data_IF_091981690473
#
_entry.id   IF_091981690473
#
_cell.length_a   1.000
_cell.length_b   1.000
_cell.length_c   1.000
_cell.angle_alpha   90.00
_cell.angle_beta   90.00
_cell.angle_gamma   90.00
#
_symmetry.space_group_name_H-M   'P 1'
#
loop_
_entity.id
_entity.type
_entity.pdbx_description
1 polymer ?
#
# COMPACT_ATOMS: atom_id res chain seq x y z
N UNK A 1 33.75 -11.38 -9.79
CA UNK A 1 32.90 -11.87 -8.47
C UNK A 1 32.87 -10.46 -7.76
N UNK A 2 34.07 -9.78 -7.26
CA UNK A 2 34.13 -8.80 -6.74
C UNK A 2 33.24 -7.58 -7.25
N UNK A 3 33.17 -7.04 -8.73
CA UNK A 3 32.35 -6.17 -9.41
C UNK A 3 30.81 -7.12 -9.44
N UNK A 4 30.86 -8.07 -9.80
CA UNK A 4 29.23 -8.70 -9.34
C UNK A 4 28.36 -8.64 -8.38
N UNK A 5 29.11 -8.88 -7.04
CA UNK A 5 28.94 -8.40 -5.91
C UNK A 5 28.71 -7.22 -5.31
N UNK A 6 29.52 -6.15 -5.71
CA UNK A 6 29.43 -4.88 -5.77
C UNK A 6 27.77 -4.61 -6.03
N UNK A 7 27.48 -4.61 -7.40
CA UNK A 7 26.22 -4.67 -8.20
C UNK A 7 24.94 -5.25 -7.15
N UNK A 8 25.07 -6.25 -7.17
CA UNK A 8 24.17 -7.08 -6.52
C UNK A 8 23.78 -6.43 -4.83
N UNK A 9 24.73 -6.52 -4.23
CA UNK A 9 24.92 -5.66 -3.02
C UNK A 9 24.66 -4.03 -2.51
N UNK A 10 25.32 -3.18 -3.61
CA UNK A 10 24.78 -1.70 -3.57
C UNK A 10 24.01 -1.26 -4.91
N UNK A 11 23.93 -1.83 -5.67
CA UNK A 11 23.02 -1.28 -6.54
C UNK A 11 21.54 -1.79 -6.90
N UNK A 12 21.47 -3.27 -7.11
CA UNK A 12 20.06 -4.10 -6.87
C UNK A 12 19.58 -4.41 -5.68
N UNK A 13 20.52 -3.60 -4.86
CA UNK A 13 19.32 -3.69 -3.62
C UNK A 13 18.51 -2.41 -3.23
N UNK A 14 18.72 -1.24 -4.17
CA UNK A 14 18.36 0.33 -4.19
C UNK A 14 17.39 -0.19 -5.20
N UNK A 15 15.70 -0.03 -4.85
CA UNK A 15 14.62 0.17 -5.55
C UNK A 15 14.78 1.33 -6.56
N UNK A 16 14.79 2.31 -6.26
CA UNK A 16 14.79 3.93 -6.65
C UNK A 16 16.10 3.74 -7.78
N UNK A 17 17.40 2.63 -7.81
CA UNK A 17 18.19 2.46 -8.76
C UNK A 17 17.33 1.41 -10.07
N UNK A 18 17.15 0.86 -9.08
CA UNK A 18 16.38 -0.22 -10.42
C UNK A 18 14.97 0.06 -10.93
N UNK A 19 14.14 1.06 -10.54
CA UNK A 19 13.28 1.86 -11.26
C UNK A 19 14.19 2.82 -12.26
N UNK A 20 14.87 3.32 -11.89
CA UNK A 20 15.30 4.30 -12.80
C UNK A 20 16.20 3.09 -14.08
N UNK A 21 16.34 2.33 -13.47
CA UNK A 21 17.20 1.46 -14.60
C UNK A 21 16.03 0.66 -16.14
N UNK A 22 14.94 0.48 -14.88
CA UNK A 22 13.89 0.24 -16.03
C UNK A 22 13.08 1.48 -17.00
N UNK A 23 13.13 2.63 -16.47
CA UNK A 23 12.80 3.86 -17.04
C UNK A 23 13.65 4.06 -18.63
N UNK A 24 15.20 4.12 -17.71
CA UNK A 24 16.14 4.34 -18.87
C UNK A 24 16.01 3.45 -19.93
N UNK A 25 15.88 1.84 -19.98
CA UNK A 25 15.78 0.78 -20.35
C UNK A 25 14.30 0.95 -21.78
N UNK A 26 13.30 1.23 -21.23
CA UNK A 26 12.08 2.06 -21.73
C UNK A 26 12.21 3.11 -22.86
N UNK A 27 13.01 4.20 -22.11
CA UNK A 27 13.09 5.29 -23.12
C UNK A 27 13.79 5.18 -24.44
N UNK A 28 15.24 3.90 -23.76
CA UNK A 28 15.67 3.70 -24.86
C UNK A 28 15.30 2.64 -25.77
N UNK A 29 14.53 1.66 -25.45
CA UNK A 29 14.11 1.28 -26.64
C UNK A 29 12.43 1.78 -27.72
N UNK A 30 12.35 2.86 -26.87
CA UNK A 30 12.04 4.11 -27.88
C UNK A 30 12.82 4.82 -29.36
N UNK A 31 14.32 4.46 -28.74
CA UNK A 31 14.69 5.37 -29.78
C UNK A 31 14.80 6.84 -29.25
N UNK A 32 14.92 7.21 -28.10
CA UNK A 32 14.64 8.89 -27.42
C UNK A 32 16.53 9.20 -27.31
N UNK A 33 16.18 10.89 -27.49
CA UNK A 33 17.57 11.14 -27.65
C UNK A 33 18.84 11.17 -26.48
N UNK A 34 19.42 10.99 -26.26
CA UNK A 34 20.32 9.91 -25.06
C UNK A 34 20.23 11.50 -23.99
N UNK A 35 19.59 12.34 -24.01
CA UNK A 35 19.85 13.03 -22.85
C UNK A 35 18.13 13.05 -22.58
N UNK A 36 17.12 12.79 -23.26
CA UNK A 36 15.94 12.50 -22.84
C UNK A 36 15.78 11.10 -21.87
N UNK A 37 17.03 9.88 -22.26
CA UNK A 37 17.17 8.79 -21.68
C UNK A 37 17.30 9.09 -20.19
N UNK A 38 18.58 9.64 -20.34
CA UNK A 38 19.52 10.21 -18.67
C UNK A 38 18.64 10.65 -18.42
N UNK A 39 17.60 11.75 -18.35
CA UNK A 39 17.13 12.83 -17.66
C UNK A 39 16.12 12.12 -17.59
N UNK A 40 15.03 11.54 -18.02
CA UNK A 40 13.85 10.21 -17.88
C UNK A 40 14.23 9.55 -16.28
N UNK A 41 15.41 8.70 -16.95
CA UNK A 41 15.70 7.68 -15.88
C UNK A 41 16.34 8.63 -14.33
N UNK A 42 16.93 9.67 -14.39
CA UNK A 42 17.33 10.44 -13.01
C UNK A 42 15.93 11.09 -12.08
N UNK A 43 15.39 11.41 -13.26
CA UNK A 43 13.85 11.99 -12.76
C UNK A 43 12.96 10.84 -12.09
N UNK A 44 13.35 9.70 -12.57
CA UNK A 44 12.16 8.36 -12.04
C UNK A 44 13.33 7.87 -10.68
N UNK A 45 14.42 8.05 -10.29
CA UNK A 45 15.14 7.73 -9.23
C UNK A 45 14.74 9.20 -8.20
N UNK A 46 14.59 10.28 -8.70
CA UNK A 46 14.26 11.40 -7.76
C UNK A 46 13.02 11.25 -7.00
N UNK A 47 12.07 11.27 -8.18
CA UNK A 47 10.53 11.07 -8.43
C UNK A 47 10.47 9.55 -6.90
N UNK A 48 11.04 8.57 -6.87
CA UNK A 48 11.50 7.19 -6.14
C UNK A 48 11.80 7.60 -4.83
N UNK A 49 12.87 8.56 -4.36
CA UNK A 49 13.53 9.52 -3.36
C UNK A 49 12.21 10.02 -2.63
N UNK A 50 11.76 10.96 -3.75
CA UNK A 50 11.22 12.32 -2.84
C UNK A 50 9.94 11.20 -2.53
N UNK A 51 9.51 10.00 -2.66
CA UNK A 51 7.91 9.10 -2.53
C UNK A 51 8.61 8.62 -0.86
N UNK A 52 9.53 8.19 -0.80
CA UNK A 52 10.36 7.23 0.21
C UNK A 52 10.47 8.54 1.31
N UNK A 53 11.22 9.38 1.25
CA UNK A 53 10.88 10.84 2.20
C UNK A 53 9.84 10.96 2.39
N UNK A 54 8.98 11.29 1.71
CA UNK A 54 7.37 11.52 2.41
C UNK A 54 7.04 9.84 3.18
N UNK A 55 6.94 9.39 2.56
CA UNK A 55 6.85 8.08 3.86
C UNK A 55 7.12 7.95 5.00
N UNK A 56 8.60 8.30 5.15
CA UNK A 56 9.36 8.81 6.68
C UNK A 56 8.62 9.30 7.34
N UNK A 57 8.55 10.72 6.76
CA UNK A 57 7.97 11.60 7.17
C UNK A 57 6.84 11.10 8.01
N UNK A 58 5.94 10.80 7.31
CA UNK A 58 4.24 10.05 7.42
C UNK A 58 4.69 9.29 8.98
N UNK A 59 5.39 8.29 8.81
CA UNK A 59 6.01 6.93 9.39
C UNK A 59 6.15 7.73 11.04
N UNK A 60 6.76 9.14 10.82
CA UNK A 60 7.65 9.61 12.37
C UNK A 60 6.21 9.93 13.19
N UNK A 61 5.44 10.71 12.48
CA UNK A 61 3.45 11.06 12.82
C UNK A 61 3.12 9.91 13.33
N UNK A 62 2.97 8.82 12.64
CA UNK A 62 2.41 7.55 13.25
C UNK A 62 2.84 6.86 13.96
N UNK A 63 3.81 6.91 14.45
CA UNK A 63 5.02 6.58 15.43
C UNK A 63 4.21 7.11 16.75
N UNK A 64 4.71 7.97 16.54
CA UNK A 64 4.25 9.12 18.20
C UNK A 64 2.69 8.83 18.32
N UNK A 65 1.90 8.63 17.63
CA UNK A 65 0.45 8.38 17.36
C UNK A 65 0.28 7.11 18.00
N UNK A 66 1.14 6.12 17.72
CA UNK A 66 0.75 4.18 17.87
C UNK A 66 1.04 4.54 19.67
N UNK A 67 1.93 5.53 19.93
CA UNK A 67 2.64 5.43 21.50
C UNK A 67 1.96 5.76 21.88
N UNK A 68 1.51 7.17 21.55
CA UNK A 68 0.77 7.99 22.97
C UNK A 68 -0.89 7.34 23.31
N UNK A 69 -1.53 7.16 21.56
CA UNK A 69 -2.66 5.93 22.04
C UNK A 69 -2.53 4.68 22.75
N UNK A 70 -1.28 4.01 22.43
CA UNK A 70 -0.75 2.50 23.59
C UNK A 70 -0.83 2.95 25.02
N UNK A 71 -0.08 4.19 25.39
CA UNK A 71 -0.26 5.01 26.58
C UNK A 71 -1.37 5.39 26.96
N UNK A 72 -2.12 6.06 26.48
CA UNK A 72 -3.41 6.60 26.57
C UNK A 72 -4.38 5.70 26.76
N UNK A 73 -4.59 4.49 26.52
CA UNK A 73 -5.95 3.79 26.60
C UNK A 73 -5.17 2.54 27.26
N UNK A 74 -4.20 2.46 28.11
CA UNK A 74 -3.66 1.75 29.15
C UNK A 74 -3.68 0.21 29.04
N UNK A 75 -3.39 0.19 27.37
CA UNK A 75 -3.09 -1.19 26.79
C UNK A 75 -1.86 -2.34 27.12
N UNK A 76 -1.31 -1.98 28.51
CA UNK A 76 -0.13 -2.35 28.68
C UNK A 76 -0.77 -3.92 29.11
N UNK A 77 -0.29 -4.95 28.60
CA UNK A 77 -0.76 -6.38 28.64
C UNK A 77 -1.58 -7.25 27.57
N UNK A 78 -2.11 -6.27 26.57
CA UNK A 78 -2.87 -6.85 25.56
C UNK A 78 -1.47 -6.45 24.28
N UNK A 79 -1.27 -7.39 23.51
CA UNK A 79 -0.27 -7.62 22.47
C UNK A 79 -0.95 -6.81 21.28
N UNK A 80 -0.39 -5.21 21.40
CA UNK A 80 -0.84 -4.48 20.25
C UNK A 80 -0.04 -4.69 19.03
N UNK A 81 0.07 -4.44 17.89
CA UNK A 81 0.46 -4.50 17.19
C UNK A 81 0.02 -3.36 15.64
N UNK A 82 0.84 -2.80 15.25
CA UNK A 82 0.84 -1.88 13.94
C UNK A 82 0.28 -2.48 12.85
N UNK A 83 -0.35 -1.85 12.19
CA UNK A 83 -0.76 -2.72 10.37
C UNK A 83 0.39 -1.77 10.04
N UNK A 84 1.50 -2.10 9.18
CA UNK A 84 3.00 -1.12 8.28
C UNK A 84 3.21 -2.31 7.98
N UNK A 85 3.26 -2.29 6.42
CA UNK A 85 4.23 -2.86 5.44
C UNK A 85 5.47 -2.33 5.34
N UNK A 86 5.88 -0.88 5.58
CA UNK A 86 7.07 -0.61 5.74
C UNK A 86 7.70 -0.81 7.01
N UNK A 87 6.86 -1.06 7.78
CA UNK A 87 7.88 -1.65 9.03
C UNK A 87 8.27 -2.91 8.95
N UNK A 88 7.57 -4.18 8.42
CA UNK A 88 7.89 -5.01 8.29
C UNK A 88 9.13 -5.34 6.80
N UNK A 89 8.90 -4.13 5.54
CA UNK A 89 10.40 -4.44 4.51
C UNK A 89 11.31 -4.05 5.50
N UNK A 90 11.58 -3.14 6.63
CA UNK A 90 12.39 -2.46 7.30
C UNK A 90 13.29 -3.91 8.27
N UNK A 91 12.23 -4.55 8.94
CA UNK A 91 12.68 -5.44 9.83
C UNK A 91 12.82 -6.64 8.56
N UNK A 92 12.45 -7.02 7.75
CA UNK A 92 13.24 -7.68 6.97
C UNK A 92 14.66 -7.79 6.39
N UNK A 93 14.80 -6.23 6.01
CA UNK A 93 16.23 -5.59 5.36
C UNK A 93 17.13 -5.79 6.62
N UNK A 94 16.69 -5.15 8.19
CA UNK A 94 17.46 -4.98 9.05
C UNK A 94 17.66 -6.31 9.65
N UNK A 95 16.67 -6.54 10.07
CA UNK A 95 16.67 -8.18 11.51
C UNK A 95 16.98 -9.11 10.91
N UNK A 96 16.61 -9.57 9.52
CA UNK A 96 16.45 -10.60 8.81
C UNK A 96 17.83 -10.88 8.18
N UNK A 97 18.27 -9.66 7.84
CA UNK A 97 19.25 -9.44 6.60
C UNK A 97 18.87 -9.69 5.16
N UNK A 98 17.91 -9.73 4.94
CA UNK A 98 16.75 -10.67 3.50
C UNK A 98 17.14 -9.43 2.29
N UNK A 99 17.67 -8.44 2.21
CA UNK A 99 17.55 -7.28 1.37
C UNK A 99 18.21 -7.60 0.29
N UNK A 100 19.01 -8.13 0.04
CA UNK A 100 19.60 -8.75 -1.04
C UNK A 100 18.63 -9.55 -2.13
N UNK A 101 17.78 -10.68 -1.03
CA UNK A 101 16.93 -11.53 -1.71
C UNK A 101 15.34 -10.71 -2.07
N UNK A 102 15.34 -9.58 -1.32
CA UNK A 102 13.79 -8.71 -1.82
C UNK A 102 14.22 -8.36 -2.83
N UNK A 103 15.11 -7.37 -3.25
CA UNK A 103 15.93 -6.68 -4.70
C UNK A 103 16.31 -7.86 -5.57
N UNK A 104 16.06 -8.77 -5.86
CA UNK A 104 16.76 -9.59 -6.49
C UNK A 104 14.56 -10.08 -6.68
N UNK A 105 14.76 -10.54 -6.08
CA UNK A 105 13.24 -11.02 -5.94
C UNK A 105 12.38 -9.96 -6.79
N UNK A 106 11.90 -8.42 -6.25
CA UNK A 106 11.83 -7.61 -7.01
C UNK A 106 11.67 -7.49 -8.06
N UNK A 107 12.88 -7.79 -8.72
CA UNK A 107 13.36 -7.61 -10.40
C UNK A 107 12.64 -8.75 -10.74
N UNK A 108 12.91 -9.79 -10.45
CA UNK A 108 12.08 -11.33 -10.50
C UNK A 108 11.09 -10.87 -11.09
N UNK A 109 10.10 -10.49 -9.51
CA UNK A 109 8.78 -10.53 -9.99
C UNK A 109 7.96 -9.51 -11.17
N UNK A 110 9.22 -8.84 -11.68
CA UNK A 110 8.47 -7.55 -12.77
C UNK A 110 9.23 -8.45 -13.66
N UNK A 111 10.31 -9.14 -14.44
CA UNK A 111 10.35 -10.07 -15.01
C UNK A 111 9.35 -11.26 -15.48
N UNK A 112 8.57 -11.96 -14.44
CA UNK A 112 7.58 -12.65 -14.46
C UNK A 112 6.42 -11.98 -15.02
N UNK A 113 5.87 -11.02 -14.44
CA UNK A 113 5.07 -10.38 -14.74
C UNK A 113 5.11 -9.75 -16.34
N UNK A 114 6.21 -9.48 -16.19
CA UNK A 114 6.43 -9.32 -18.40
C UNK A 114 6.14 -10.60 -19.10
N UNK A 115 6.58 -11.73 -18.56
CA UNK A 115 6.18 -13.14 -19.32
C UNK A 115 5.06 -13.00 -19.05
N UNK A 116 4.40 -13.52 -17.59
CA UNK A 116 3.13 -13.71 -18.16
C UNK A 116 2.26 -12.86 -18.81
N UNK A 117 1.91 -11.49 -18.67
CA UNK A 117 1.29 -10.32 -19.94
C UNK A 117 2.24 -10.76 -21.20
N UNK A 118 3.09 -11.51 -21.16
CA UNK A 118 3.46 -11.43 -22.95
C UNK A 118 2.33 -13.10 -23.67
N UNK A 119 2.32 -13.93 -22.65
CA UNK A 119 1.96 -15.19 -23.26
C UNK A 119 0.62 -15.64 -22.75
N UNK A 120 -0.25 -14.77 -21.65
CA UNK A 120 -1.15 -15.10 -21.23
C UNK A 120 -2.24 -14.02 -21.70
N UNK A 121 -3.41 -14.20 -21.20
CA UNK A 121 -5.00 -13.42 -21.95
C UNK A 121 -4.93 -11.78 -20.77
N UNK A 122 -3.83 -11.95 -19.72
CA UNK A 122 -3.89 -10.78 -18.73
C UNK A 122 -2.42 -9.66 -19.14
N UNK A 123 -2.54 -8.93 -20.12
CA UNK A 123 -2.23 -7.87 -20.95
C UNK A 123 -1.56 -6.90 -19.49
N UNK A 124 -1.27 -7.18 -18.64
CA UNK A 124 -1.49 -5.88 -17.34
C UNK A 124 0.35 -6.17 -17.50
N UNK A 125 1.03 -5.15 -17.01
CA UNK A 125 2.09 -4.44 -16.47
C UNK A 125 2.49 -3.92 -14.80
N UNK A 126 2.54 -4.20 -13.84
CA UNK A 126 2.57 -3.68 -12.60
C UNK A 126 3.92 -2.57 -12.72
N UNK A 127 3.28 -1.09 -12.95
CA UNK A 127 4.33 -0.28 -12.29
C UNK A 127 4.26 0.32 -11.37
N UNK A 128 3.97 0.11 -10.33
CA UNK A 128 3.54 0.48 -8.58
C UNK A 128 4.68 0.21 -8.10
N UNK A 129 6.48 0.57 -8.36
CA UNK A 129 7.46 -0.06 -7.92
C UNK A 129 7.11 -0.08 -5.94
N UNK A 130 6.94 0.46 -5.52
CA UNK A 130 6.79 0.66 -4.01
C UNK A 130 5.88 -0.05 -3.59
N UNK A 131 4.88 -0.60 -4.27
CA UNK A 131 4.27 -1.91 -4.22
C UNK A 131 4.52 -3.35 -4.30
N UNK A 132 5.40 -2.98 -5.85
CA UNK A 132 6.14 -4.43 -5.91
C UNK A 132 7.58 -4.89 -4.75
N UNK A 133 7.57 -4.01 -4.39
CA UNK A 133 8.79 -4.24 -3.13
C UNK A 133 7.90 -4.61 -1.93
N UNK A 134 7.15 -4.08 -1.58
CA UNK A 134 6.19 -4.74 -0.36
C UNK A 134 5.87 -5.63 -0.54
N UNK A 135 5.73 -6.25 -1.95
CA UNK A 135 5.25 -7.72 -1.90
C UNK A 135 6.41 -8.87 -2.45
N UNK A 136 7.74 -8.21 -3.20
CA UNK A 136 8.73 -9.60 -3.22
C UNK A 136 9.02 -9.21 -1.38
N UNK A 137 8.78 -8.16 -0.44
CA UNK A 137 9.50 -8.18 0.96
C UNK A 137 8.61 -9.94 1.44
N UNK A 138 7.55 -9.54 1.26
CA UNK A 138 6.33 -10.64 1.60
C UNK A 138 7.06 -12.11 1.28
N UNK A 139 6.91 -12.09 -0.08
CA UNK A 139 7.28 -13.25 -0.58
C UNK A 139 8.34 -13.98 -0.21
N UNK A 140 9.61 -13.25 -0.13
CA UNK A 140 10.98 -13.43 0.55
C UNK A 140 11.08 -13.86 1.99
N UNK A 141 10.47 -13.16 2.83
CA UNK A 141 9.89 -13.47 4.01
C UNK A 141 9.24 -14.40 4.17
N UNK A 142 8.28 -15.07 3.47
CA UNK A 142 7.61 -16.42 3.72
C UNK A 142 8.00 -17.52 3.05
N UNK A 143 8.63 -17.44 2.13
CA UNK A 143 9.39 -18.23 1.32
C UNK A 143 10.87 -18.36 2.32
N UNK A 144 11.64 -17.93 2.87
CA UNK A 144 12.63 -17.86 3.97
C UNK A 144 11.66 -18.89 5.01
N UNK A 145 10.47 -18.39 5.61
CA UNK A 145 9.89 -19.33 6.85
C UNK A 145 9.70 -20.57 6.40
N UNK A 146 9.79 -20.57 4.91
CA UNK A 146 9.27 -22.14 4.48
C UNK A 146 10.96 -22.81 4.57
N UNK A 147 11.75 -22.66 4.82
CA UNK A 147 13.19 -22.94 4.64
C UNK A 147 13.95 -23.05 3.88
N UNK A 148 13.61 -22.09 2.29
CA UNK A 148 14.54 -22.26 1.31
C UNK A 148 15.47 -20.98 1.64
N UNK A 149 15.87 -21.18 0.63
CA UNK A 149 17.38 -20.21 0.65
C UNK A 149 18.23 -19.91 -0.67
N UNK A 150 18.79 -19.12 -0.96
CA UNK A 150 19.66 -18.48 -2.32
C UNK A 150 18.34 -18.82 -3.62
N UNK A 151 18.90 -19.50 -4.28
CA UNK A 151 18.27 -19.65 -5.61
C UNK A 151 16.74 -19.92 -5.62
N UNK A 152 16.22 -21.05 -5.37
CA UNK A 152 15.31 -21.80 -4.48
C UNK A 152 14.49 -20.74 -4.13
N UNK A 153 14.69 -20.23 -2.69
CA UNK A 153 13.39 -18.86 -2.66
C UNK A 153 13.68 -17.83 -3.37
N UNK A 154 14.43 -16.92 -4.30
CA UNK A 154 14.49 -16.18 -5.27
C UNK A 154 13.41 -16.50 -6.37
N UNK A 155 13.70 -17.61 -7.46
CA UNK A 155 12.69 -17.72 -7.71
C UNK A 155 11.31 -18.31 -7.18
N UNK A 156 10.58 -18.75 -6.47
CA UNK A 156 9.40 -18.86 -5.76
C UNK A 156 8.98 -17.53 -5.55
N UNK A 157 9.60 -17.09 -4.85
CA UNK A 157 9.28 -15.06 -4.33
C UNK A 157 8.94 -14.37 -5.55
N UNK A 158 9.80 -14.44 -6.50
CA UNK A 158 9.67 -14.04 -8.12
C UNK A 158 8.62 -14.66 -9.06
N UNK A 159 7.99 -15.89 -8.83
CA UNK A 159 6.73 -16.64 -9.45
C UNK A 159 5.31 -16.25 -8.97
N UNK A 160 6.00 -16.37 -7.30
CA UNK A 160 4.21 -16.02 -6.83
C UNK A 160 4.15 -14.54 -6.77
N UNK A 161 5.33 -13.89 -6.32
CA UNK A 161 4.79 -12.47 -6.80
C UNK A 161 4.22 -11.94 -7.94
N UNK A 162 4.88 -12.33 -9.24
CA UNK A 162 4.74 -12.16 -10.41
C UNK A 162 3.23 -12.69 -10.90
N UNK A 163 2.67 -13.53 -10.18
CA UNK A 163 1.26 -14.23 -10.71
C UNK A 163 0.69 -13.02 -9.99
N UNK A 164 0.85 -12.58 -8.53
CA UNK A 164 0.07 -11.58 -8.23
C UNK A 164 -0.01 -10.20 -9.15
N UNK A 165 1.06 -10.13 -9.04
CA UNK A 165 1.14 -8.45 -9.81
C UNK A 165 0.71 -8.32 -11.21
N UNK A 166 0.05 -10.20 -12.29
CA UNK A 166 -0.79 -10.25 -13.51
C UNK A 166 -1.83 -10.44 -12.73
N UNK A 167 -2.13 -11.19 -11.87
CA UNK A 167 -3.43 -11.16 -11.26
C UNK A 167 -4.51 -10.57 -10.99
N UNK A 168 -3.88 -9.72 -10.03
CA UNK A 168 -4.65 -8.16 -8.99
C UNK A 168 -5.15 -7.30 -9.91
N UNK A 169 -4.27 -6.79 -10.95
CA UNK A 169 -4.69 -5.76 -11.95
C UNK A 169 -6.16 -6.62 -12.93
N UNK A 170 -5.88 -8.05 -12.96
CA UNK A 170 -6.62 -8.57 -13.91
C UNK A 170 -7.91 -8.68 -13.31
N UNK A 171 -7.99 -9.00 -12.25
CA UNK A 171 -9.41 -9.07 -11.03
C UNK A 171 -10.10 -7.98 -10.59
N UNK A 172 -9.31 -6.51 -10.78
CA UNK A 172 -9.45 -5.33 -10.72
C UNK A 172 -10.35 -4.81 -11.68
N UNK A 173 -10.10 -5.20 -13.12
CA UNK A 173 -10.45 -4.42 -14.36
C UNK A 173 -11.78 -4.43 -14.90
N UNK A 174 -12.33 -5.67 -14.39
CA UNK A 174 -13.98 -5.18 -15.01
C UNK A 174 -14.92 -4.16 -14.06
N UNK A 175 -14.37 -4.18 -12.91
CA UNK A 175 -15.21 -2.40 -12.24
C UNK A 175 -14.19 -1.60 -12.55
N UNK A 176 -13.06 -1.50 -12.64
CA UNK A 176 -12.06 -0.53 -13.58
C UNK A 176 -12.25 0.28 -14.73
N UNK A 177 -12.62 -0.53 -15.56
CA UNK A 177 -13.13 -0.04 -16.83
C UNK A 177 -14.95 0.86 -16.99
N UNK A 178 -15.05 -0.17 -15.64
CA UNK A 178 -16.87 1.32 -15.68
C UNK A 178 -16.36 2.78 -14.99
N UNK A 179 -14.84 2.44 -14.50
CA UNK A 179 -14.88 3.29 -13.18
C UNK A 179 -14.18 4.87 -14.27
N UNK A 180 -13.46 4.49 -15.09
CA UNK A 180 -12.53 5.18 -16.12
C UNK A 180 -13.06 5.38 -17.39
N UNK A 181 -13.94 4.66 -17.49
CA UNK A 181 -14.78 4.54 -18.86
C UNK A 181 -14.16 4.04 -20.20
N UNK A 182 -12.55 3.43 -19.92
CA UNK A 182 -11.79 3.05 -20.79
C UNK A 182 -11.35 1.47 -20.24
N UNK A 183 -10.18 0.97 -20.90
CA UNK A 183 -9.51 0.15 -20.61
C UNK A 183 -7.96 -0.07 -21.10
N UNK A 184 -7.46 1.67 -20.94
CA UNK A 184 -6.17 2.00 -21.24
C UNK A 184 -5.51 1.80 -19.50
N UNK A 185 -6.11 1.96 -18.41
CA UNK A 185 -4.92 1.79 -17.74
C UNK A 185 -5.59 0.64 -16.59
N UNK A 186 -5.01 0.30 -16.01
CA UNK A 186 -5.00 -0.75 -15.00
C UNK A 186 -4.74 -0.56 -13.42
N UNK A 187 -4.82 -1.15 -12.05
CA UNK A 187 -5.09 -0.82 -10.68
C UNK A 187 -3.61 -1.54 -10.71
N UNK A 188 -2.95 -1.12 -9.96
CA UNK A 188 -1.30 -1.63 -10.02
C UNK A 188 -1.09 -1.22 -8.42
N UNK A 189 -2.12 -1.75 -7.58
CA UNK A 189 -1.71 -1.97 -5.96
C UNK A 189 -2.46 -3.58 -5.07
N UNK A 190 -1.73 -3.59 -4.40
CA UNK A 190 -1.86 -5.13 -3.27
C UNK A 190 -2.93 -4.78 -2.27
N UNK A 191 -4.19 -4.31 -2.85
CA UNK A 191 -5.45 -4.29 -1.93
C UNK A 191 -6.74 -4.87 -2.88
N UNK A 192 -6.70 -5.35 -3.92
CA UNK A 192 -7.60 -5.26 -5.19
C UNK A 192 -8.68 -6.61 -4.53
N UNK A 193 -8.40 -7.68 -3.69
CA UNK A 193 -9.13 -8.74 -2.91
C UNK A 193 -10.19 -7.17 -2.04
N UNK A 194 -9.28 -6.16 -0.91
CA UNK A 194 -9.94 -5.83 -0.43
C UNK A 194 -11.28 -4.89 -1.19
N UNK A 195 -10.68 -4.16 -2.43
CA UNK A 195 -11.39 -3.60 -3.49
C UNK A 195 -12.93 -4.44 -3.83
N UNK A 196 -12.89 -5.64 -4.23
CA UNK A 196 -13.86 -6.18 -4.57
C UNK A 196 -14.73 -6.57 -3.36
N UNK A 197 -14.22 -7.06 -2.33
CA UNK A 197 -15.32 -7.26 -1.04
C UNK A 197 -15.90 -6.28 -0.85
N UNK A 198 -15.15 -4.83 -0.82
CA UNK A 198 -15.59 -3.91 -0.48
C UNK A 198 -16.82 -3.64 -1.60
N UNK A 199 -16.76 -3.79 -2.86
CA UNK A 199 -17.42 -3.57 -4.11
C UNK A 199 -19.02 -4.51 -4.27
N UNK A 200 -18.61 -5.40 -3.76
CA UNK A 200 -19.70 -7.06 -3.23
C UNK A 200 -20.08 -6.56 -2.13
N UNK A 201 -19.89 -5.94 -1.04
CA UNK A 201 -20.62 -5.63 -0.21
C UNK A 201 -21.57 -4.45 -0.45
N UNK A 202 -21.37 -3.85 -0.95
CA UNK A 202 -21.86 -2.55 -1.71
C UNK A 202 -22.80 -2.92 -2.73
N UNK A 203 -22.42 -3.40 -3.40
CA UNK A 203 -23.62 -4.29 -4.33
C UNK A 203 -24.91 -4.89 -3.93
N UNK A 204 -24.46 -5.90 -2.51
CA UNK A 204 -25.45 -6.03 -1.84
C UNK A 204 -26.84 -5.21 -1.27
N UNK A 205 -26.09 -4.50 -0.45
CA UNK A 205 -26.87 -2.90 -0.10
C UNK A 205 -26.95 -1.61 -0.49
N UNK A 206 -26.62 -1.34 -1.39
CA UNK A 206 -26.78 -0.22 -1.74
C UNK A 206 -27.56 0.09 -3.13
N UNK A 207 -27.75 1.12 -3.52
CA UNK A 207 -28.24 1.92 -4.15
C UNK A 207 -27.26 2.37 -5.91
N UNK A 208 -27.26 2.08 -6.71
CA UNK A 208 -26.18 2.00 -7.81
C UNK A 208 -26.78 3.46 -8.25
N UNK A 209 -27.83 4.23 -8.59
CA UNK A 209 -28.82 5.22 -8.54
C UNK A 209 -27.99 6.17 -8.36
N UNK A 210 -27.93 6.35 -6.78
CA UNK A 210 -27.05 7.84 -5.87
C UNK A 210 -26.11 8.03 -6.37
N UNK A 211 -25.25 8.03 -6.84
CA UNK A 211 -23.63 8.15 -6.93
C UNK A 211 -23.16 9.11 -5.48
N UNK A 212 -22.00 8.58 -5.24
CA UNK A 212 -21.58 9.72 -4.27
C UNK A 212 -21.08 11.58 -4.89
N UNK A 213 -20.86 11.17 -6.60
CA UNK A 213 -20.42 12.18 -7.24
C UNK A 213 -21.38 13.14 -7.56
N UNK A 214 -22.47 13.24 -6.83
CA UNK A 214 -23.97 13.89 -7.43
C UNK A 214 -24.18 14.64 -6.11
N UNK A 215 -23.48 14.51 -4.79
CA UNK A 215 -23.69 15.48 -3.60
C UNK A 215 -22.78 16.34 -3.87
N UNK A 216 -23.40 17.28 -3.95
CA UNK A 216 -23.41 18.93 -4.15
C UNK A 216 -23.08 19.32 -2.97
N UNK A 217 -21.46 19.40 -2.23
CA UNK A 217 -20.98 19.21 -1.34
C UNK A 217 -21.63 21.13 -0.58
N UNK A 218 -22.14 21.53 0.52
CA UNK A 218 -22.38 22.92 0.68
C UNK A 218 -21.49 23.56 0.03
N UNK A 219 -20.87 24.80 -0.22
CA UNK A 219 -19.69 25.50 -0.68
C UNK A 219 -18.51 26.23 1.10
N UNK A 220 -19.48 25.76 2.27
CA UNK A 220 -18.92 25.71 3.31
C UNK A 220 -17.77 24.77 3.25
N UNK A 221 -18.08 23.81 2.70
CA UNK A 221 -17.27 21.78 2.65
C UNK A 221 -16.18 21.94 1.45
N UNK A 222 -16.89 22.42 0.23
CA UNK A 222 -16.31 22.18 -1.46
C UNK A 222 -14.41 21.98 -0.56
N UNK A 223 -13.69 22.76 0.03
CA UNK A 223 -12.52 23.32 0.16
C UNK A 223 -12.13 21.47 0.66
N UNK A 224 -12.70 20.28 0.84
CA UNK A 224 -12.74 19.00 1.26
C UNK A 224 -12.51 17.94 -0.18
N UNK A 225 -12.82 19.29 -0.80
CA UNK A 225 -12.19 18.33 -2.52
C UNK A 225 -10.81 18.31 -2.70
N UNK A 226 -9.65 19.07 -1.94
CA UNK A 226 -9.03 19.11 -1.20
C UNK A 226 -8.33 17.58 -0.99
N UNK A 227 -7.35 17.02 -1.81
CA UNK A 227 -6.87 15.85 -0.68
C UNK A 227 -6.64 16.19 0.75
N UNK A 228 -5.41 17.25 0.42
CA UNK A 228 -4.81 17.29 1.70
C UNK A 228 -5.75 18.16 2.84
N UNK A 229 -6.34 19.09 2.58
CA UNK A 229 -7.84 19.81 3.41
C UNK A 229 -8.22 18.40 4.07
N UNK A 230 -9.15 17.60 3.37
CA UNK A 230 -9.80 16.34 3.31
C UNK A 230 -9.03 15.79 4.47
N UNK A 231 -7.62 15.43 4.51
CA UNK A 231 -7.07 14.09 5.28
C UNK A 231 -7.13 15.34 6.41
N UNK A 232 -6.20 16.61 6.58
CA UNK A 232 -6.12 17.70 7.67
C UNK A 232 -7.65 17.28 8.67
N UNK A 233 -8.82 17.70 7.36
CA UNK A 233 -9.88 17.78 8.61
C UNK A 233 -10.21 16.22 9.75
N UNK A 234 -10.00 15.00 8.92
CA UNK A 234 -9.52 14.22 9.88
C UNK A 234 -8.92 13.40 10.50
N UNK A 235 -7.06 13.83 10.46
CA UNK A 235 -6.00 13.53 11.11
C UNK A 235 -6.25 14.75 12.12
N UNK A 236 -6.40 15.74 12.03
CA UNK A 236 -6.42 16.70 13.48
C UNK A 236 -6.85 16.40 14.17
N UNK A 237 -8.08 16.65 14.42
CA UNK A 237 -9.54 15.62 15.21
C UNK A 237 -8.77 14.59 15.73
N UNK A 238 -8.38 13.32 15.07
CA UNK A 238 -8.14 12.11 15.61
C UNK A 238 -6.94 12.41 16.78
N UNK A 239 -5.95 12.93 15.88
CA UNK A 239 -4.59 13.14 17.11
C UNK A 239 -4.74 13.81 18.14
N UNK A 240 -5.82 14.92 18.27
CA UNK A 240 -6.14 15.90 19.44
C UNK A 240 -6.82 15.14 19.72
N UNK A 241 -7.90 14.26 19.92
CA UNK A 241 -8.81 13.35 20.87
C UNK A 241 -8.41 12.05 21.46
N UNK A 242 -6.76 11.37 20.64
CA UNK A 242 -6.33 10.61 21.33
C UNK A 242 -5.20 11.24 22.44
N UNK A 243 -4.57 12.40 22.05
CA UNK A 243 -3.61 13.45 23.18
C UNK A 243 -4.57 13.90 23.93
N UNK A 244 -5.74 14.02 24.24
CA UNK A 244 -6.35 14.13 24.67
C UNK A 244 -6.90 13.37 26.21
N UNK A 245 -7.28 12.36 25.67
CA UNK A 245 -7.28 10.84 26.44
C UNK A 245 -6.44 10.73 26.73
N UNK A 246 -5.21 10.74 26.47
CA UNK A 246 -3.96 9.96 26.74
C UNK A 246 -3.27 10.97 27.93
N UNK A 247 -3.42 12.08 27.82
CA UNK A 247 -3.12 13.37 28.84
C UNK A 247 -1.42 13.52 28.23
N UNK A 248 -1.28 14.17 29.30
CA UNK A 248 0.31 14.74 29.32
C UNK A 248 1.60 14.15 29.41
N UNK A 249 1.13 13.26 30.34
CA UNK A 249 2.14 11.88 30.99
C UNK A 249 2.80 11.32 29.51
N UNK A 250 1.83 10.92 28.89
CA UNK A 250 1.93 9.97 27.92
C UNK A 250 2.83 10.58 26.65
N UNK A 251 2.45 12.21 25.93
CA UNK A 251 3.16 13.04 25.22
C UNK A 251 4.56 13.25 26.02
N UNK A 252 4.76 13.18 27.12
CA UNK A 252 5.91 14.27 27.55
C UNK A 252 7.27 13.66 27.16
N UNK A 253 7.37 12.73 26.43
CA UNK A 253 8.85 12.00 26.64
C UNK A 253 8.68 12.52 24.39
N UNK A 254 7.98 13.04 24.21
CA UNK A 254 8.15 13.72 22.63
C UNK A 254 7.90 15.00 22.33
N UNK A 255 7.39 15.92 23.51
CA UNK A 255 6.86 17.13 23.31
C UNK A 255 8.07 18.00 23.30
N UNK A 256 9.21 17.86 24.18
CA UNK A 256 9.97 18.27 25.42
C UNK A 256 9.03 19.47 25.49
N UNK A 257 9.61 20.79 25.30
CA UNK A 257 8.83 22.11 26.08
C UNK A 257 7.36 22.31 25.50
N UNK A 258 7.42 21.99 24.72
CA UNK A 258 5.97 22.53 23.77
C UNK A 258 4.69 21.54 24.69
N UNK A 259 3.41 22.10 24.18
CA UNK A 259 2.61 21.67 25.21
C UNK A 259 2.52 20.74 24.21
N UNK A 260 1.71 19.32 24.92
CA UNK A 260 1.13 17.95 23.85
C UNK A 260 -0.23 18.23 23.25
N UNK A 261 -0.45 19.30 23.62
CA UNK A 261 -2.35 19.46 22.38
C UNK A 261 -1.22 20.14 21.59
N UNK A 262 -0.39 20.95 21.22
CA UNK A 262 -0.10 21.46 20.06
C UNK A 262 1.18 20.74 19.51
N UNK A 263 1.91 19.50 20.22
CA UNK A 263 2.49 18.99 19.73
C UNK A 263 1.48 17.84 18.54
N UNK A 264 0.68 17.61 19.27
CA UNK A 264 -0.04 16.59 18.44
C UNK A 264 -0.49 17.16 17.45
N UNK A 265 -1.17 18.06 17.48
CA UNK A 265 -1.41 19.26 16.41
C UNK A 265 -0.99 18.80 14.99
N UNK A 266 0.94 19.62 15.69
CA UNK A 266 1.97 19.48 14.63
C UNK A 266 2.19 18.15 13.61
N UNK A 267 1.97 17.01 14.91
CA UNK A 267 2.22 15.87 14.19
C UNK A 267 0.68 15.05 13.03
N UNK A 268 -0.32 16.09 13.34
CA UNK A 268 -1.32 15.23 12.61
C UNK A 268 -1.06 16.55 11.37
N UNK A 269 -0.31 17.62 11.42
CA UNK A 269 -0.01 18.25 9.93
C UNK A 269 0.96 17.62 9.48
N UNK A 270 2.19 17.18 10.40
CA UNK A 270 3.24 16.50 9.77
C UNK A 270 3.01 15.36 8.69
N UNK A 271 2.29 14.77 9.25
CA UNK A 271 1.51 13.58 8.35
C UNK A 271 0.59 13.81 7.48
N UNK A 272 0.72 14.97 7.39
CA UNK A 272 0.06 15.44 5.75
C UNK A 272 1.05 16.05 4.86
N UNK A 273 2.00 16.42 5.31
CA UNK A 273 3.11 17.39 4.76
C UNK A 273 3.69 16.06 4.10
N UNK A 274 3.48 14.89 5.02
CA UNK A 274 4.58 13.65 4.18
C UNK A 274 3.91 13.21 3.19
N UNK A 275 2.52 12.98 3.04
CA UNK A 275 1.29 13.25 2.09
C UNK A 275 1.67 13.87 0.93
N UNK A 276 1.79 14.69 0.90
CA UNK A 276 1.75 16.25 -0.12
C UNK A 276 3.49 15.42 -0.73
N UNK A 277 4.51 15.40 0.26
CA UNK A 277 5.89 15.07 -0.28
C UNK A 277 5.88 13.45 -1.21
N UNK A 278 4.78 12.64 -0.52
CA UNK A 278 4.62 11.18 -1.24
C UNK A 278 4.10 11.78 -2.41
N UNK A 279 3.05 11.93 -2.56
CA UNK A 279 1.98 12.36 -4.20
C UNK A 279 3.04 12.97 -4.67
N UNK A 280 3.81 13.92 -4.50
CA UNK A 280 4.70 14.45 -5.81
C UNK A 280 5.48 13.88 -6.15
N UNK A 281 6.57 12.69 -5.15
CA UNK A 281 7.03 11.74 -5.63
C UNK A 281 7.06 11.29 -7.02
N UNK A 282 5.55 10.56 -6.12
CA UNK A 282 4.66 9.68 -7.36
C UNK A 282 4.21 10.57 -8.77
N UNK A 283 3.94 11.49 -8.26
CA UNK A 283 3.74 12.23 -9.49
C UNK A 283 4.49 12.35 -10.59
N UNK A 284 6.01 12.94 -10.02
CA UNK A 284 7.43 12.68 -10.45
C UNK A 284 7.63 11.40 -11.34
N UNK A 285 7.35 10.32 -10.59
CA UNK A 285 7.98 9.11 -11.00
C UNK A 285 6.86 8.43 -12.23
N UNK A 286 5.60 8.89 -12.15
CA UNK A 286 4.83 8.54 -13.30
C UNK A 286 4.44 9.37 -14.42
N UNK A 287 5.30 10.25 -14.31
CA UNK A 287 5.38 11.29 -15.56
C UNK A 287 6.82 10.83 -16.63
N UNK A 288 7.40 9.83 -15.96
CA UNK A 288 8.61 9.42 -16.69
C UNK A 288 8.39 7.89 -16.91
N UNK A 289 8.03 6.87 -15.89
CA UNK A 289 7.19 5.61 -16.14
C UNK A 289 6.72 5.58 -17.10
N UNK A 290 5.14 6.21 -17.27
CA UNK A 290 4.35 5.78 -18.22
C UNK A 290 5.29 5.82 -19.84
N UNK A 291 6.16 7.05 -20.44
CA UNK A 291 6.67 6.93 -21.74
C UNK A 291 7.75 5.60 -21.40
N UNK A 292 8.37 5.45 -20.91
CA UNK A 292 8.92 3.96 -20.67
C UNK A 292 8.25 2.91 -20.51
N UNK A 293 7.48 2.77 -20.04
CA UNK A 293 5.96 1.43 -20.30
C UNK A 293 5.50 1.66 -21.96
N UNK A 294 5.48 2.61 -22.46
CA UNK A 294 4.89 2.74 -23.92
C UNK A 294 6.52 2.01 -24.50
N UNK A 295 7.37 2.65 -24.18
CA UNK A 295 8.74 1.64 -25.26
C UNK A 295 8.48 0.10 -24.81
N UNK A 296 8.27 -0.17 -23.72
CA UNK A 296 8.07 -1.93 -22.82
C UNK A 296 7.02 -2.32 -23.56
N UNK A 297 6.02 -2.46 -24.01
CA UNK A 297 4.70 -2.60 -24.12
C UNK A 297 4.89 -2.37 -25.81
N UNK A 298 5.24 -1.74 -26.56
CA UNK A 298 5.23 -1.75 -27.60
C UNK A 298 6.63 -2.73 -28.83
N UNK A 299 7.46 -3.10 -27.46
CA UNK A 299 8.38 -4.19 -28.24
C UNK A 299 7.94 -5.93 -27.92
N UNK A 300 8.15 -5.51 -26.10
CA UNK A 300 8.16 -6.78 -25.66
C UNK A 300 6.62 -7.17 -25.76
N UNK A 301 5.59 -6.86 -25.38
CA UNK A 301 4.13 -7.09 -24.48
C UNK A 301 2.64 -5.90 -25.78
N UNK A 302 2.45 -6.50 -27.00
CA UNK A 302 1.80 -6.03 -27.45
C UNK A 302 0.65 -5.63 -26.82
N UNK A 303 -0.25 -4.40 -27.03
CA UNK A 303 -1.61 -4.08 -26.14
C UNK A 303 -1.41 -4.46 -24.64
N UNK A 304 -0.40 -4.43 -23.80
CA UNK A 304 -0.10 -4.23 -22.66
C UNK A 304 -0.76 -2.76 -21.95
N UNK A 305 -1.60 -2.96 -21.01
CA UNK A 305 -1.85 -1.78 -20.06
C UNK A 305 -1.32 -1.58 -19.05
N UNK A 306 -0.99 -0.52 -18.60
CA UNK A 306 -0.16 -0.04 -17.50
C UNK A 306 -0.79 -0.12 -16.21
N UNK A 307 -1.04 -0.91 -15.21
CA UNK A 307 -1.10 -0.70 -13.62
C UNK A 307 -0.99 0.12 -13.06
N UNK A 308 -1.16 0.81 -12.88
CA UNK A 308 -0.67 1.76 -11.68
C UNK A 308 -1.35 2.79 -10.53
N UNK A 309 -0.92 2.67 -9.60
CA UNK A 309 -0.87 3.66 -7.82
C UNK A 309 -2.11 3.85 -7.66
N UNK A 310 -3.31 3.45 -6.48
CA UNK A 310 -4.72 4.13 -6.23
C UNK A 310 -4.63 5.45 -6.51
N UNK A 311 -3.78 6.60 -6.07
CA UNK A 311 -4.17 8.06 -6.64
C UNK A 311 -4.48 8.36 -8.33
N UNK A 312 -4.07 7.44 -9.43
CA UNK A 312 -4.42 7.57 -10.73
C UNK A 312 -6.13 7.70 -10.66
N UNK A 313 -6.66 6.73 -10.07
CA UNK A 313 -8.30 7.03 -9.45
C UNK A 313 -8.76 7.62 -9.09
N UNK A 314 -8.37 8.31 -8.21
CA UNK A 314 -8.66 9.75 -7.45
C UNK A 314 -9.43 10.57 -8.30
N UNK A 315 -8.68 11.51 -9.65
CA UNK A 315 -9.93 12.44 -10.32
C UNK A 315 -11.53 11.67 -10.91
N UNK A 316 -11.47 10.82 -11.11
CA UNK A 316 -12.46 10.35 -11.56
C UNK A 316 -13.68 9.89 -10.08
N UNK A 317 -13.66 9.82 -9.33
CA UNK A 317 -14.65 10.03 -8.49
C UNK A 317 -14.15 10.72 -7.07
N UNK A 318 -14.08 11.99 -7.18
CA UNK A 318 -12.85 12.86 -5.50
C UNK A 318 -13.87 12.04 -4.19
N UNK A 319 -15.28 12.56 -4.16
CA UNK A 319 -16.09 12.46 -3.87
C UNK A 319 -16.18 11.00 -2.53
N UNK A 320 -15.92 10.14 -3.84
CA UNK A 320 -16.05 8.53 -3.59
C UNK A 320 -14.47 8.62 -2.57
N UNK A 321 -13.90 8.78 -3.11
CA UNK A 321 -12.41 8.24 -2.55
C UNK A 321 -12.38 8.82 -0.72
N UNK A 322 -12.89 10.39 -0.28
CA UNK A 322 -13.60 11.13 0.80
C UNK A 322 -13.87 10.27 1.83
N UNK A 323 -15.07 9.83 1.52
CA UNK A 323 -16.73 8.60 1.53
C UNK A 323 -15.50 7.34 2.22
N UNK A 324 -14.72 6.78 1.24
CA UNK A 324 -14.34 5.84 1.18
C UNK A 324 -12.95 5.84 2.89
N UNK A 325 -12.62 6.68 2.50
CA UNK A 325 -11.43 7.10 3.08
C UNK A 325 -11.93 6.76 4.55
N UNK A 326 -13.18 7.99 5.20
CA UNK A 326 -14.16 7.94 6.17
C UNK A 326 -14.61 7.34 6.48
N UNK A 327 -15.01 6.12 5.61
CA UNK A 327 -15.80 4.84 6.67
C UNK A 327 -14.95 3.65 6.47
N UNK A 328 -13.82 3.62 6.20
CA UNK A 328 -12.69 2.51 6.03
C UNK A 328 -11.97 2.88 7.65
N UNK A 329 -11.88 4.09 7.81
CA UNK A 329 -11.71 4.19 9.09
C UNK A 329 -12.20 3.84 10.04
N UNK A 330 -13.78 4.33 10.22
CA UNK A 330 -14.91 4.06 10.97
C UNK A 330 -14.44 2.41 11.00
N UNK A 331 -14.73 1.93 9.98
CA UNK A 331 -14.41 -0.14 9.92
C UNK A 331 -13.11 -0.40 10.79
N UNK A 332 -12.40 0.04 10.56
CA UNK A 332 -10.93 -0.32 10.87
C UNK A 332 -11.07 0.28 12.46
N UNK A 333 -11.34 1.16 12.99
CA UNK A 333 -11.50 1.22 14.28
C UNK A 333 -12.31 0.25 14.85
N UNK A 334 -13.33 -0.23 14.43
CA UNK A 334 -13.99 -0.66 14.45
C UNK A 334 -13.92 -2.70 14.42
N UNK A 335 -13.11 -2.80 13.66
CA UNK A 335 -12.29 -3.45 13.57
C UNK A 335 -10.77 -3.91 14.52
N UNK A 336 -10.26 -2.94 14.89
CA UNK A 336 -9.52 -3.05 16.11
C UNK A 336 -10.15 -3.48 17.54
N UNK A 337 -11.28 -2.59 17.49
CA UNK A 337 -12.02 -3.18 18.85
C UNK A 337 -12.69 -4.63 18.71
N UNK A 338 -12.47 -5.04 17.89
CA UNK A 338 -13.06 -6.53 17.73
C UNK A 338 -11.82 -7.30 17.89
N UNK A 339 -10.62 -7.40 17.09
CA UNK A 339 -9.31 -7.44 17.85
C UNK A 339 -8.90 -7.78 18.94
N UNK A 340 -9.20 -6.47 19.74
CA UNK A 340 -8.66 -6.13 20.90
C UNK A 340 -9.69 -7.34 22.34
N UNK A 341 -10.85 -7.84 21.68
CA UNK A 341 -11.53 -8.70 22.15
C UNK A 341 -10.55 -10.08 23.07
N UNK A 342 -10.10 -10.46 23.91
CA UNK A 342 -9.24 -11.64 24.69
C UNK A 342 -9.88 -12.34 24.35
N UNK A 343 -10.96 -13.06 24.27
CA UNK A 343 -11.86 -14.68 23.99
C UNK A 343 -11.25 -14.79 22.49
N UNK A 344 -10.78 -13.88 21.56
CA UNK A 344 -10.50 -14.19 19.95
C UNK A 344 -9.15 -14.77 19.67
N UNK A 345 -8.22 -14.59 21.41
CA UNK A 345 -6.67 -14.57 20.97
C UNK A 345 -5.97 -13.87 20.09
N UNK A 346 -6.38 -12.66 19.30
CA UNK A 346 -5.73 -12.23 17.94
C UNK A 346 -5.37 -10.79 19.11
N UNK A 347 -4.38 -10.41 18.31
CA UNK A 347 -3.62 -9.32 18.99
C UNK A 347 -4.36 -8.41 18.38
N UNK A 348 -4.58 -7.13 19.43
CA UNK A 348 -5.39 -5.64 19.01
C UNK A 348 -4.59 -4.87 17.51
N UNK A 349 -5.02 -4.41 16.44
CA UNK A 349 -4.23 -4.19 15.62
C UNK A 349 -4.79 -2.78 15.16
N UNK A 350 -3.42 -1.68 15.20
CA UNK A 350 -3.65 -0.58 15.47
C UNK A 350 -3.54 -0.01 13.91
N UNK A 351 -4.49 0.20 13.45
CA UNK A 351 -4.96 1.35 11.67
C UNK A 351 -3.77 1.94 11.55
N UNK A 352 -3.53 1.30 9.92
CA UNK A 352 -2.56 1.89 9.44
C UNK A 352 -3.64 3.52 8.60
N UNK A 353 -2.69 4.41 9.14
CA UNK A 353 -3.79 5.73 8.38
C UNK A 353 -3.92 6.00 7.32
N UNK A 354 -2.31 5.77 6.20
CA UNK A 354 -1.83 5.54 5.27
C UNK A 354 -3.00 4.89 4.31
N UNK A 355 -2.85 3.72 4.89
CA UNK A 355 -3.60 2.50 4.49
C UNK A 355 -5.16 2.51 3.87
N UNK A 356 -5.45 3.30 5.23
CA UNK A 356 -7.06 4.16 5.16
C UNK A 356 -7.19 4.77 4.26
N UNK A 357 -6.21 5.38 4.00
CA UNK A 357 -6.37 7.03 2.95
C UNK A 357 -6.52 6.00 1.98
N UNK A 358 -5.44 5.46 1.24
CA UNK A 358 -5.21 5.01 -0.08
C UNK A 358 -6.24 3.57 -0.61
N UNK A 359 -6.31 2.66 0.41
CA UNK A 359 -6.93 1.26 0.28
C UNK A 359 -8.39 1.93 0.27
N UNK A 360 -8.63 2.80 1.80
CA UNK A 360 -9.92 3.25 1.58
C UNK A 360 -10.86 4.00 0.74
N UNK A 361 -9.46 4.74 0.25
CA UNK A 361 -10.10 5.86 -1.02
C UNK A 361 -10.95 5.25 -2.26
N UNK A 362 -9.47 4.09 -2.61
CA UNK A 362 -9.98 3.47 -3.67
C UNK A 362 -10.77 2.03 -3.58
N UNK A 363 -11.17 1.64 -2.45
CA UNK A 363 -12.52 0.41 -1.76
C UNK A 363 -13.75 2.12 -2.03
N UNK A 364 -13.69 3.29 -1.55
CA UNK A 364 -14.54 3.90 -1.94
C UNK A 364 -15.03 4.40 -3.59
N UNK A 365 -14.28 4.13 -4.60
CA UNK A 365 -14.26 4.46 -5.97
C UNK A 365 -15.02 3.27 -6.26
N UNK A 366 -15.12 2.12 -6.08
CA UNK A 366 -14.93 0.46 -6.21
C UNK A 366 -16.49 0.60 -5.80
N UNK A 367 -16.69 0.32 -4.18
CA UNK A 367 -18.10 0.54 -3.70
C UNK A 367 -19.55 1.65 -4.55
N UNK A 368 -18.52 2.71 -4.97
CA UNK A 368 -19.56 3.72 -5.65
C UNK A 368 -20.59 3.30 -6.85
N UNK A 369 -19.23 2.58 -7.69
CA UNK A 369 -19.73 2.03 -8.62
C UNK A 369 -20.45 0.80 -8.80
N UNK A 370 -20.63 0.05 -8.12
CA UNK A 370 -21.67 -1.16 -7.38
C UNK A 370 -22.82 -0.74 -6.80
N UNK A 371 -22.98 0.15 -5.89
CA UNK A 371 -23.83 0.63 -4.84
C UNK A 371 -24.03 2.03 -4.79
N UNK A 372 -23.41 2.50 -5.16
CA UNK A 372 -23.56 4.44 -4.89
C UNK A 372 -23.17 4.97 -3.36
N UNK A 373 -24.32 5.67 -2.74
CA UNK A 373 -23.51 6.16 -1.41
C UNK A 373 -23.58 5.29 -0.62
N UNK A 374 -25.14 4.80 -0.23
CA UNK A 374 -25.19 4.13 0.85
C UNK A 374 -24.12 2.58 0.78
N UNK A 375 -23.97 2.08 -0.43
CA UNK A 375 -23.15 1.00 -0.87
C UNK A 375 -21.28 1.76 -0.29
N UNK A 376 -21.51 2.59 -0.50
CA UNK A 376 -20.05 3.38 0.46
C UNK A 376 -19.98 2.98 1.52
N UNK A 377 -21.09 3.75 2.53
CA UNK A 377 -20.97 3.79 3.99
C UNK A 377 -20.35 2.47 4.38
N UNK A 378 -21.47 1.66 4.21
CA UNK A 378 -21.55 -0.25 4.14
C UNK A 378 -20.63 -0.69 3.93
N UNK A 379 -19.95 -0.66 2.46
CA UNK A 379 -18.91 -1.54 2.02
C UNK A 379 -17.81 -0.67 2.11
N UNK A 380 -17.36 0.21 3.06
CA UNK A 380 -16.12 0.88 3.20
C UNK A 380 -15.95 0.35 5.11
N UNK A 381 -17.10 0.61 5.61
CA UNK A 381 -17.35 -0.14 7.14
C UNK A 381 -16.75 -1.37 6.79
N UNK A 382 -17.13 -2.57 6.09
CA UNK A 382 -17.05 -3.84 6.21
C UNK A 382 -15.31 -4.12 5.82
N UNK A 383 -15.24 -3.13 4.60
CA UNK A 383 -13.29 -3.06 4.23
C UNK A 383 -12.77 -2.86 5.41
N UNK A 384 -13.24 -1.78 6.11
CA UNK A 384 -12.05 -1.19 6.99
C UNK A 384 -11.94 -2.37 8.19
N UNK A 385 -12.98 -3.02 8.60
CA UNK A 385 -13.16 -4.26 9.39
C UNK A 385 -12.41 -5.40 8.73
N UNK A 386 -12.17 -5.59 7.43
CA UNK A 386 -11.70 -6.95 7.00
C UNK A 386 -9.95 -6.25 6.86
N UNK A 387 -9.32 -4.88 6.76
CA UNK A 387 -8.17 -4.67 6.57
C UNK A 387 -7.58 -4.66 8.05
N UNK A 388 -8.45 -5.30 8.67
CA UNK A 388 -7.64 -5.16 10.60
C UNK A 388 -7.74 -6.53 10.93
N UNK A 389 -8.75 -7.51 10.53
CA UNK A 389 -9.20 -8.84 11.10
C UNK A 389 -8.07 -9.48 10.20
N UNK A 390 -8.28 -10.05 8.87
CA UNK A 390 -6.99 -10.31 8.24
C UNK A 390 -5.88 -10.57 8.56
N UNK A 391 -5.13 -8.85 8.56
CA UNK A 391 -3.84 -9.36 8.82
C UNK A 391 -3.23 -9.34 10.51
N UNK A 392 -4.49 -9.09 11.55
CA UNK A 392 -4.81 -9.79 12.69
C UNK A 392 -4.19 -11.61 12.42
N UNK A 393 -4.66 -12.31 11.83
CA UNK A 393 -4.56 -13.40 11.56
C UNK A 393 -3.18 -13.98 11.46
N UNK A 394 -2.47 -13.13 10.22
CA UNK A 394 -1.05 -13.59 10.06
C UNK A 394 -0.06 -12.81 11.58
N UNK A 395 -0.38 -12.14 12.39
CA UNK A 395 0.54 -11.70 13.46
C UNK A 395 0.72 -12.97 14.03
N UNK A 396 0.50 -13.98 14.48
CA UNK A 396 0.93 -15.10 15.20
C UNK A 396 2.46 -15.54 14.54
N UNK A 397 2.12 -15.95 13.33
CA UNK A 397 3.60 -16.16 11.92
C UNK A 397 4.65 -15.43 11.83
N UNK A 398 4.10 -14.26 11.63
CA UNK A 398 4.43 -13.20 11.52
C UNK A 398 5.74 -13.05 12.54
N UNK A 399 5.45 -13.42 14.03
CA UNK A 399 5.46 -13.61 15.29
C UNK A 399 6.83 -14.55 15.82
N UNK A 400 6.32 -15.82 14.95
CA UNK A 400 7.14 -17.08 15.07
C UNK A 400 8.46 -16.90 14.07
N UNK A 401 8.14 -16.20 13.24
CA UNK A 401 9.56 -15.71 12.13
C UNK A 401 10.48 -15.14 13.01
N UNK A 402 9.70 -13.86 13.75
CA UNK A 402 10.99 -12.63 14.41
C UNK A 402 10.67 -11.21 14.46
N UNK A 403 9.17 -11.37 13.55
CA UNK A 403 8.75 -9.93 13.53
C UNK A 403 8.38 -9.31 14.89
N UNK A 404 8.58 -8.09 15.10
CA UNK A 404 8.45 -7.72 16.72
C UNK A 404 6.67 -6.22 16.44
N UNK A 405 5.91 -6.67 16.82
CA UNK A 405 4.53 -5.54 16.87
C UNK A 405 4.39 -4.94 15.76
N UNK A 406 4.40 -5.50 14.68
CA UNK A 406 4.11 -5.42 13.52
C UNK A 406 3.43 -6.43 12.87
N UNK A 407 2.89 -6.01 11.86
CA UNK A 407 2.18 -6.65 10.78
C UNK A 407 1.82 -6.25 9.63
N UNK A 408 1.22 -6.71 8.26
CA UNK A 408 0.86 -6.49 6.83
C UNK A 408 -0.25 -5.25 6.99
N UNK A 409 -0.56 -4.55 5.96
CA UNK A 409 -1.48 -3.53 5.90
C UNK A 409 -2.64 -3.97 4.60
N UNK A 410 -2.00 -4.05 3.23
CA UNK A 410 -2.56 -4.50 1.94
C UNK A 410 -2.97 -6.00 1.79
N UNK A 411 -4.20 -6.09 1.79
CA UNK A 411 -4.91 -7.29 1.82
C UNK A 411 -4.55 -8.67 1.18
N UNK A 412 -3.67 -8.45 -0.44
CA UNK A 412 -3.24 -9.12 -1.32
C UNK A 412 -2.16 -9.48 -0.87
N UNK A 413 -1.23 -8.39 -0.12
CA UNK A 413 0.51 -8.83 0.37
C UNK A 413 -0.14 -10.37 1.66
N UNK A 414 -0.94 -10.13 2.56
CA UNK A 414 -2.19 -10.77 3.61
C UNK A 414 -1.98 -12.28 2.85
N UNK A 415 -3.00 -12.38 1.73
CA UNK A 415 -3.58 -13.43 1.05
C UNK A 415 -2.24 -14.32 0.48
N UNK A 416 -1.23 -13.46 -0.14
CA UNK A 416 0.48 -13.97 -0.59
C UNK A 416 0.66 -14.85 0.74
N UNK A 417 1.03 -13.89 1.84
CA UNK A 417 1.23 -14.59 3.19
C UNK A 417 0.65 -15.99 3.53
N UNK A 418 -0.75 -16.00 2.89
CA UNK A 418 -1.49 -17.32 4.02
C UNK A 418 -1.82 -18.39 2.45
N UNK A 419 -0.97 -18.16 1.40
CA UNK A 419 -0.62 -19.10 0.00
C UNK A 419 0.81 -19.80 0.79
N UNK A 420 1.28 -18.92 1.11
CA UNK A 420 2.67 -19.99 1.16
C UNK A 420 2.72 -20.71 2.56
N UNK A 421 1.70 -20.09 3.39
CA UNK A 421 0.98 -21.53 5.05
C UNK A 421 0.70 -22.51 4.37
N UNK A 422 -0.70 -22.37 3.46
CA UNK A 422 -1.46 -23.49 2.49
C UNK A 422 -0.23 -24.02 2.04
N UNK A 423 0.33 -23.64 1.07
CA UNK A 423 1.68 -24.30 0.69
C UNK A 423 2.52 -25.09 1.84
N UNK A 424 2.95 -24.90 2.88
CA UNK A 424 3.72 -25.32 3.87
C UNK A 424 2.85 -26.91 4.53
N UNK A 425 1.72 -26.42 4.29
CA UNK A 425 0.65 -27.46 5.34
C UNK A 425 0.40 -28.76 4.18
N UNK A 426 0.53 -28.46 3.03
CA UNK A 426 0.03 -29.10 1.75
C UNK A 426 1.49 -30.17 1.45
N UNK A 427 2.62 -29.81 1.42
CA UNK A 427 4.10 -29.96 1.44
C UNK A 427 4.41 -30.76 2.84
N UNK A 428 3.73 -30.81 3.78
CA UNK A 428 4.62 -31.75 5.10
C UNK A 428 5.29 -30.82 5.54
N UNK A 429 5.89 -29.37 5.46
CA UNK A 429 6.84 -28.93 5.88
C UNK A 429 6.59 -28.27 7.62
N UNK A 430 6.58 -29.28 8.29
CA UNK A 430 6.15 -28.72 9.78
C UNK A 430 7.39 -28.62 10.64
#
# INVERSE_FOLDING_TARGET
MAILNFIIENILTQAAIIIGLIALLGLALQKKPVGTVISGAMKTILGFLILSAGSSVMQESLSYFGDVFNKGFGLNGLKSVVASIEAINGQAMGNLELGGEIAISLAGIFIVNIILARFTPFKYIFLTGQALLWESTICVVFAWALGLKGIPLILVSSVVGGAFATLMPAMAQPILRKITGGDDIALGHFCTFGYIFAALVSKLVGDKSKSCEELKLPKSVEFLQDTYLSVMVVMIPFYLIVAAIAGPKASAEFCGDTNYMVFAFLQAMQFVVGLYILLSGVRLLLAEIVPAFQGISQKLVPNAKPALDCPVLFPYAPNSVIMGFVFTTIGSMIGMLITSIPALGLPMVIPGVMSNFFAGGTAGIFANQTGGRRGVIIGCIAHGIFIIILPALLCPLLAEIGFQNITCTDVDTVVTGFVFMVVKAIAGIF
#
